data_IF_845394438027
#
_entry.id   IF_845394438027
#
_cell.length_a   1.000
_cell.length_b   1.000
_cell.length_c   1.000
_cell.angle_alpha   90.00
_cell.angle_beta   90.00
_cell.angle_gamma   90.00
#
_symmetry.space_group_name_H-M   'P 1'
#
loop_
_entity.id
_entity.type
_entity.pdbx_description
1 polymer ?
#
# COMPACT_ATOMS: atom_id res chain seq x y z
N UNK A 1 7.53 13.32 25.38
CA UNK A 1 6.46 12.68 25.81
C UNK A 1 5.99 11.16 26.21
N UNK A 2 6.16 10.36 26.62
CA UNK A 2 5.83 8.81 26.70
C UNK A 2 4.49 8.73 26.83
N UNK A 3 3.71 7.91 25.89
CA UNK A 3 2.49 8.14 25.79
C UNK A 3 1.95 6.78 26.59
N UNK A 4 2.84 5.68 26.89
CA UNK A 4 2.74 4.87 27.87
C UNK A 4 3.47 5.13 29.26
N UNK A 5 3.07 5.25 30.58
CA UNK A 5 3.63 5.94 31.71
C UNK A 5 3.86 4.48 32.08
N UNK A 6 3.60 3.37 32.07
CA UNK A 6 4.19 2.18 32.47
C UNK A 6 5.04 1.30 31.00
N UNK A 7 5.78 0.90 31.56
CA UNK A 7 6.47 -0.23 30.17
C UNK A 7 5.50 -0.93 29.83
N UNK A 8 5.16 -1.49 28.57
CA UNK A 8 4.39 -2.68 28.08
C UNK A 8 4.75 -3.62 28.38
N UNK A 9 4.16 -4.59 28.56
CA UNK A 9 5.20 -6.32 28.70
C UNK A 9 3.71 -7.26 28.10
N UNK A 10 3.66 -6.70 26.63
CA UNK A 10 2.64 -7.27 25.91
C UNK A 10 3.31 -8.68 25.52
N UNK A 11 2.62 -9.91 25.21
CA UNK A 11 3.70 -11.53 25.03
C UNK A 11 3.27 -11.24 23.52
N UNK A 12 3.68 -10.57 22.17
CA UNK A 12 3.49 -10.56 20.59
C UNK A 12 4.23 -11.59 20.25
N UNK A 13 5.37 -12.45 20.60
CA UNK A 13 5.65 -13.56 20.09
C UNK A 13 4.86 -14.39 20.21
N UNK A 14 4.26 -15.03 21.59
CA UNK A 14 2.83 -15.99 21.92
C UNK A 14 2.18 -15.81 20.91
N UNK A 15 1.54 -15.06 20.13
CA UNK A 15 0.37 -14.93 19.44
C UNK A 15 1.03 -15.22 18.56
N UNK A 16 2.13 -15.47 17.84
CA UNK A 16 2.46 -15.48 16.56
C UNK A 16 2.09 -16.59 15.54
N UNK A 17 1.93 -17.73 16.02
CA UNK A 17 0.74 -18.50 15.53
C UNK A 17 -0.61 -17.81 14.65
N UNK A 18 -1.40 -17.67 15.69
CA UNK A 18 -2.51 -16.67 15.22
C UNK A 18 -2.29 -15.89 14.20
N UNK A 19 -1.10 -14.94 14.43
CA UNK A 19 -0.88 -14.08 13.23
C UNK A 19 -0.58 -14.42 12.26
N UNK A 20 0.63 -15.38 12.23
CA UNK A 20 0.79 -16.11 10.66
C UNK A 20 -0.61 -16.79 10.12
N UNK A 21 -1.14 -17.28 10.99
CA UNK A 21 -2.78 -17.95 10.12
C UNK A 21 -3.43 -16.75 9.31
N UNK A 22 -4.01 -15.56 10.02
CA UNK A 22 -4.87 -14.88 9.89
C UNK A 22 -4.13 -13.98 8.81
N UNK A 23 -2.54 -13.88 8.76
CA UNK A 23 -1.93 -13.32 7.72
C UNK A 23 -2.14 -13.85 6.54
N UNK A 24 -1.64 -15.45 6.84
CA UNK A 24 -1.72 -16.34 5.50
C UNK A 24 -3.46 -16.15 4.92
N UNK A 25 -4.44 -16.37 5.85
CA UNK A 25 -5.44 -16.12 5.48
C UNK A 25 -5.60 -14.47 4.43
N UNK A 26 -5.68 -13.60 4.97
CA UNK A 26 -5.49 -12.53 3.95
C UNK A 26 -4.83 -12.53 2.86
N UNK A 27 -3.66 -13.30 3.00
CA UNK A 27 -2.82 -13.47 1.57
C UNK A 27 -3.28 -14.02 0.64
N UNK A 28 -4.37 -15.36 1.34
CA UNK A 28 -4.69 -16.24 0.17
C UNK A 28 -5.89 -15.38 -0.29
N UNK A 29 -7.03 -14.89 0.34
CA UNK A 29 -8.07 -13.92 -0.22
C UNK A 29 -7.43 -12.97 -0.78
N UNK A 30 -6.63 -12.30 -0.78
CA UNK A 30 -6.28 -11.19 -1.44
C UNK A 30 -5.26 -11.32 -2.70
N UNK A 31 -4.39 -12.79 -3.15
CA UNK A 31 -4.36 -13.14 -4.20
C UNK A 31 -5.47 -14.10 -5.10
N UNK A 32 -6.64 -14.42 -4.17
CA UNK A 32 -7.97 -15.13 -4.58
C UNK A 32 -8.54 -13.78 -5.35
N UNK A 33 -8.93 -12.86 -4.37
CA UNK A 33 -9.72 -11.75 -5.65
C UNK A 33 -8.76 -11.38 -6.70
N UNK A 34 -7.13 -11.25 -6.75
CA UNK A 34 -6.57 -10.65 -7.54
C UNK A 34 -6.70 -11.46 -9.00
N UNK A 35 -7.08 -12.59 -8.74
CA UNK A 35 -7.30 -13.61 -9.86
C UNK A 35 -8.33 -13.43 -10.58
N UNK A 36 -9.22 -13.81 -9.60
CA UNK A 36 -11.05 -13.49 -9.83
C UNK A 36 -11.67 -11.77 -10.05
N UNK A 37 -11.56 -10.92 -9.72
CA UNK A 37 -11.81 -9.87 -9.92
C UNK A 37 -10.82 -9.12 -10.75
N UNK A 38 -9.32 -9.28 -10.79
CA UNK A 38 -8.20 -7.99 -11.49
C UNK A 38 -8.54 -6.89 -10.50
N UNK A 39 -7.45 -6.06 -11.24
CA UNK A 39 -7.66 -4.71 -10.40
C UNK A 39 -8.25 -3.62 -11.36
N UNK A 40 -9.50 -3.11 -10.68
CA UNK A 40 -9.80 -1.85 -11.46
C UNK A 40 -8.95 -0.81 -11.55
N UNK A 41 -8.33 -0.69 -13.01
CA UNK A 41 -7.51 -0.06 -13.43
C UNK A 41 -8.02 2.00 -13.64
N UNK A 42 -7.27 2.68 -13.24
CA UNK A 42 -7.92 3.79 -13.83
C UNK A 42 -7.16 4.06 -15.12
N UNK A 43 -8.00 5.58 -15.35
CA UNK A 43 -7.51 6.14 -16.90
C UNK A 43 -6.40 5.62 -17.71
N UNK A 44 -5.19 6.38 -16.36
CA UNK A 44 -3.76 6.54 -16.88
C UNK A 44 -3.31 5.31 -17.45
N UNK A 45 -3.80 4.00 -16.96
CA UNK A 45 -2.68 2.78 -17.42
C UNK A 45 -3.80 2.26 -18.40
N UNK A 46 -5.20 2.35 -18.40
CA UNK A 46 -6.04 1.43 -19.44
C UNK A 46 -6.49 2.86 -20.86
N UNK A 47 -5.64 4.25 -20.96
CA UNK A 47 -6.19 4.96 -21.69
C UNK A 47 -7.71 5.11 -21.84
N UNK A 48 -7.95 6.55 -22.85
CA UNK A 48 -9.11 6.11 -22.83
C UNK A 48 -10.14 8.21 -22.64
N UNK A 49 -11.13 8.16 -22.66
CA UNK A 49 -11.46 10.02 -22.20
C UNK A 49 -12.11 10.00 -21.21
N UNK A 50 -12.02 10.53 -20.12
CA UNK A 50 -12.88 11.29 -18.81
C UNK A 50 -13.62 12.16 -18.89
N UNK A 51 -14.17 12.46 -18.95
CA UNK A 51 -15.23 13.83 -18.73
C UNK A 51 -16.17 13.90 -17.33
N UNK A 52 -15.69 15.03 -16.85
CA UNK A 52 -16.14 15.25 -16.05
C UNK A 52 -17.62 16.66 -15.69
N UNK A 53 -18.43 16.16 -15.78
CA UNK A 53 -19.94 17.32 -15.89
C UNK A 53 -20.93 17.21 -14.50
N UNK A 54 -21.47 18.33 -14.43
CA UNK A 54 -22.29 19.14 -13.10
C UNK A 54 -23.30 19.02 -13.99
N UNK A 55 -24.05 18.25 -13.16
CA UNK A 55 -25.99 18.65 -12.72
C UNK A 55 -26.99 19.78 -12.16
N UNK A 56 -27.43 20.80 -12.63
CA UNK A 56 -28.47 21.56 -11.73
C UNK A 56 -28.84 20.74 -10.18
N UNK A 57 -29.65 19.12 -10.65
CA UNK A 57 -29.76 18.40 -9.76
C UNK A 57 -29.01 17.00 -10.07
N UNK A 58 -29.39 16.30 -8.46
CA UNK A 58 -28.15 15.04 -8.56
C UNK A 58 -28.80 14.07 -9.56
N UNK A 59 -28.46 13.65 -10.78
CA UNK A 59 -28.93 12.70 -11.94
C UNK A 59 -29.30 11.58 -11.34
N UNK A 60 -30.06 10.73 -12.42
CA UNK A 60 -29.94 9.06 -12.47
C UNK A 60 -28.74 8.46 -13.47
N UNK A 61 -27.70 8.31 -12.71
CA UNK A 61 -26.88 7.33 -13.68
C UNK A 61 -27.39 6.21 -14.58
N UNK A 62 -28.10 5.38 -14.40
CA UNK A 62 -28.89 4.41 -15.83
C UNK A 62 -29.45 5.73 -16.88
N UNK A 63 -29.98 6.58 -16.48
CA UNK A 63 -30.45 7.33 -17.64
C UNK A 63 -29.24 8.15 -18.58
N UNK A 64 -28.55 8.48 -17.96
CA UNK A 64 -27.21 8.89 -18.57
C UNK A 64 -26.45 7.86 -19.30
N UNK A 65 -26.46 6.36 -18.99
CA UNK A 65 -26.11 5.68 -19.22
C UNK A 65 -26.80 5.26 -20.88
N UNK A 66 -28.30 4.92 -20.64
CA UNK A 66 -28.87 5.34 -21.12
C UNK A 66 -28.85 6.08 -22.91
N UNK A 67 -29.00 7.23 -22.46
CA UNK A 67 -28.70 8.08 -23.40
C UNK A 67 -27.65 8.66 -24.30
N UNK A 68 -25.83 7.76 -23.26
CA UNK A 68 -24.68 7.94 -24.01
C UNK A 68 -24.63 6.66 -25.08
N UNK A 69 -25.48 5.33 -24.74
CA UNK A 69 -26.00 4.60 -25.09
C UNK A 69 -26.50 4.71 -26.58
N UNK A 70 -27.43 5.02 -26.56
CA UNK A 70 -28.25 5.85 -27.74
C UNK A 70 -27.36 6.57 -28.72
N UNK A 71 -26.86 7.30 -28.23
CA UNK A 71 -25.51 8.10 -28.97
C UNK A 71 -24.24 7.43 -29.37
N UNK A 72 -24.59 6.07 -29.56
CA UNK A 72 -23.81 4.89 -30.02
C UNK A 72 -22.14 5.23 -29.04
N UNK A 73 -21.78 5.56 -27.76
CA UNK A 73 -21.11 5.84 -26.84
C UNK A 73 -21.40 4.67 -25.42
N UNK A 74 -20.01 3.61 -25.19
CA UNK A 74 -19.91 2.98 -24.55
C UNK A 74 -19.21 3.87 -23.34
N UNK A 75 -20.10 4.34 -22.63
CA UNK A 75 -19.42 4.88 -21.33
C UNK A 75 -19.77 4.11 -20.01
N UNK A 76 -18.90 4.82 -19.28
CA UNK A 76 -19.09 4.31 -17.92
C UNK A 76 -19.39 5.31 -16.64
N UNK A 77 -20.32 5.48 -15.76
CA UNK A 77 -20.35 6.69 -15.59
C UNK A 77 -20.75 6.01 -13.78
N UNK A 78 -20.59 7.33 -13.05
CA UNK A 78 -19.95 7.26 -11.65
C UNK A 78 -20.60 8.31 -11.00
N UNK A 79 -21.08 8.95 -10.15
CA UNK A 79 -20.81 9.61 -9.01
C UNK A 79 -19.76 10.47 -8.64
N UNK A 80 -19.32 11.35 -9.10
CA UNK A 80 -18.19 12.28 -8.12
C UNK A 80 -17.97 13.62 -7.56
N UNK A 81 -17.35 13.12 -6.64
CA UNK A 81 -17.48 14.31 -5.63
C UNK A 81 -18.71 14.61 -4.87
N UNK A 82 -19.65 15.26 -5.47
CA UNK A 82 -20.88 15.30 -4.81
C UNK A 82 -21.96 14.82 -5.81
N UNK A 83 -23.36 14.94 -4.69
CA UNK A 83 -24.43 13.84 -5.82
C UNK A 83 -24.80 14.61 -7.49
N UNK A 84 -24.08 15.89 -7.42
CA UNK A 84 -24.28 16.87 -8.81
C UNK A 84 -23.44 15.88 -9.83
N UNK A 85 -22.56 15.44 -9.32
CA UNK A 85 -21.51 15.74 -10.33
C UNK A 85 -20.99 14.08 -10.69
N UNK A 86 -20.91 13.79 -12.06
CA UNK A 86 -20.94 12.64 -12.54
C UNK A 86 -19.74 12.46 -13.62
N UNK A 87 -18.65 11.59 -13.35
CA UNK A 87 -17.66 10.86 -13.96
C UNK A 87 -17.54 10.26 -15.35
N UNK A 88 -17.54 10.48 -16.39
CA UNK A 88 -18.26 9.82 -17.52
C UNK A 88 -16.59 9.06 -18.03
N UNK A 89 -16.44 7.85 -18.35
CA UNK A 89 -15.42 7.31 -18.83
C UNK A 89 -16.18 6.81 -20.04
N UNK A 90 -15.13 6.62 -21.51
CA UNK A 90 -15.36 6.68 -22.49
C UNK A 90 -13.75 5.71 -23.50
N UNK A 91 -14.27 4.48 -23.73
CA UNK A 91 -12.68 4.04 -24.57
C UNK A 91 -12.02 5.37 -25.91
N UNK A 92 -11.01 4.96 -26.10
CA UNK A 92 -10.71 5.52 -27.06
C UNK A 92 -11.21 5.55 -28.32
N UNK A 93 -11.73 6.37 -28.98
CA UNK A 93 -12.46 5.93 -30.85
C UNK A 93 -10.44 6.90 -31.60
N UNK A 94 -10.08 5.64 -32.38
CA UNK A 94 -9.03 6.24 -32.89
C UNK A 94 -9.09 7.36 -33.75
N UNK A 95 -10.50 7.98 -34.37
CA UNK A 95 -10.54 8.79 -35.29
C UNK A 95 -10.96 9.97 -34.94
N UNK A 96 -11.49 10.06 -33.10
CA UNK A 96 -11.90 11.07 -32.90
C UNK A 96 -10.95 11.78 -31.74
N UNK A 97 -10.71 13.22 -31.92
CA UNK A 97 -10.26 13.97 -30.60
C UNK A 97 -11.16 14.21 -29.52
N UNK A 98 -9.74 14.35 -28.60
CA UNK A 98 -10.89 14.58 -27.31
C UNK A 98 -12.14 15.82 -27.21
N UNK A 99 -12.04 16.98 -27.90
CA UNK A 99 -12.60 18.41 -27.95
C UNK A 99 -13.97 17.21 -28.87
N UNK A 100 -14.11 16.22 -29.64
CA UNK A 100 -14.96 15.89 -30.40
C UNK A 100 -15.53 14.67 -29.94
N UNK A 101 -14.97 13.99 -28.60
CA UNK A 101 -15.69 13.35 -27.84
C UNK A 101 -16.39 14.12 -26.95
N UNK A 102 -15.78 15.14 -26.12
CA UNK A 102 -17.08 16.27 -25.26
C UNK A 102 -18.12 16.30 -26.22
N UNK A 103 -18.11 16.97 -27.27
CA UNK A 103 -18.89 17.46 -27.70
C UNK A 103 -19.61 16.09 -28.22
N UNK A 104 -19.59 15.05 -28.44
CA UNK A 104 -20.05 14.29 -28.55
C UNK A 104 -21.08 14.00 -26.89
N UNK A 105 -20.55 13.53 -26.02
CA UNK A 105 -20.95 13.52 -25.15
C UNK A 105 -21.79 14.51 -24.76
N UNK A 106 -21.55 15.41 -24.68
CA UNK A 106 -22.54 16.61 -24.21
C UNK A 106 -23.79 17.12 -24.72
N UNK A 107 -23.79 16.92 -26.38
CA UNK A 107 -24.84 15.82 -27.14
C UNK A 107 -25.67 15.28 -26.78
N UNK A 108 -25.14 14.66 -26.15
CA UNK A 108 -26.32 13.15 -25.86
C UNK A 108 -27.07 13.61 -24.05
N UNK A 109 -26.11 14.77 -23.45
CA UNK A 109 -26.65 14.59 -22.45
C UNK A 109 -26.58 16.42 -21.85
N UNK A 110 -27.50 17.32 -22.94
CA UNK A 110 -27.32 18.39 -22.50
C UNK A 110 -27.46 19.38 -21.50
N UNK A 111 -28.30 18.48 -20.36
CA UNK A 111 -28.10 18.96 -19.03
C UNK A 111 -27.02 19.47 -18.34
N UNK A 112 -25.92 18.55 -18.72
CA UNK A 112 -24.48 18.49 -18.03
C UNK A 112 -24.21 20.03 -18.66
N UNK A 113 -23.35 20.37 -17.77
CA UNK A 113 -21.96 21.13 -17.78
C UNK A 113 -21.04 20.78 -17.65
N UNK A 114 -19.96 20.77 -18.61
CA UNK A 114 -18.47 20.02 -18.99
C UNK A 114 -17.83 21.14 -17.77
N UNK A 115 -16.99 20.19 -16.39
CA UNK A 115 -16.49 20.54 -15.68
C UNK A 115 -14.80 20.59 -15.95
N UNK A 116 -14.37 19.00 -16.60
CA UNK A 116 -13.03 19.05 -16.93
C UNK A 116 -13.02 17.39 -18.14
N UNK A 117 -12.21 17.74 -18.90
CA UNK A 117 -12.21 16.63 -19.84
C UNK A 117 -10.37 16.28 -19.89
N UNK A 118 -10.14 14.84 -20.05
CA UNK A 118 -8.82 14.50 -20.18
C UNK A 118 -8.89 13.28 -21.01
N UNK A 119 -7.59 13.08 -21.45
CA UNK A 119 -7.49 11.85 -22.75
C UNK A 119 -5.94 11.39 -22.71
N UNK A 120 -6.11 10.78 -22.47
CA UNK A 120 -4.78 9.42 -22.01
C UNK A 120 -4.57 8.39 -23.55
N UNK A 121 -4.01 8.87 -24.50
CA UNK A 121 -4.00 7.67 -25.48
C UNK A 121 -2.95 6.07 -24.91
N UNK A 122 -3.68 5.05 -25.60
CA UNK A 122 -3.02 3.45 -25.47
C UNK A 122 -1.98 3.37 -25.74
N UNK A 123 -1.17 4.16 -25.82
CA UNK A 123 0.14 3.84 -26.07
C UNK A 123 0.68 4.33 -24.93
N UNK A 124 0.22 5.59 -24.28
CA UNK A 124 1.10 6.60 -23.09
C UNK A 124 0.03 5.29 -21.40
N UNK A 125 -0.93 5.21 -22.24
CA UNK A 125 -1.94 3.94 -20.82
C UNK A 125 -0.14 2.77 -20.59
N UNK A 126 -0.25 2.34 -22.00
CA UNK A 126 0.64 1.26 -21.52
C UNK A 126 2.07 1.02 -21.00
N UNK A 127 2.19 2.49 -21.93
CA UNK A 127 3.91 3.21 -21.22
C UNK A 127 4.13 3.32 -19.38
N UNK A 128 3.00 3.86 -19.27
CA UNK A 128 2.63 4.09 -17.83
C UNK A 128 2.46 2.58 -16.82
N UNK A 129 1.82 1.86 -17.31
CA UNK A 129 1.47 0.31 -16.78
C UNK A 129 3.04 -0.25 -16.85
N UNK A 130 4.06 -0.34 -17.65
CA UNK A 130 5.06 -0.44 -17.67
C UNK A 130 6.35 0.16 -16.88
N UNK A 131 6.08 1.16 -16.90
CA UNK A 131 7.09 2.23 -15.64
C UNK A 131 6.64 2.06 -14.45
N UNK A 132 5.01 1.79 -14.20
CA UNK A 132 4.46 1.63 -13.19
C UNK A 132 5.39 0.24 -12.01
N UNK A 133 5.29 -0.81 -13.10
CA UNK A 133 5.77 -2.05 -12.59
C UNK A 133 6.91 -2.18 -12.35
N UNK A 134 8.38 -1.56 -13.60
CA UNK A 134 9.43 -1.37 -13.10
C UNK A 134 9.56 -0.63 -11.98
N UNK A 135 8.86 0.70 -11.72
CA UNK A 135 8.81 1.65 -10.50
C UNK A 135 8.45 0.77 -9.15
N UNK A 136 7.60 -0.43 -9.07
CA UNK A 136 7.31 -1.05 -7.77
C UNK A 136 8.61 -2.20 -7.94
N UNK A 137 8.96 -2.63 -8.55
CA UNK A 137 10.56 -3.34 -8.82
C UNK A 137 11.80 -3.30 -8.43
N UNK A 138 12.13 -1.83 -8.95
CA UNK A 138 13.04 -0.99 -8.26
C UNK A 138 13.53 -0.38 -7.07
N UNK A 139 12.35 -0.04 -6.45
CA UNK A 139 11.78 0.33 -5.37
C UNK A 139 12.03 -1.12 -4.11
N UNK A 140 11.46 -2.08 -5.12
CA UNK A 140 11.73 -3.47 -3.83
C UNK A 140 12.58 -4.20 -3.82
N UNK A 141 13.59 -3.88 -4.80
CA UNK A 141 14.73 -4.72 -5.30
C UNK A 141 15.88 -3.42 -4.40
N UNK A 142 15.75 -2.34 -4.58
CA UNK A 142 16.45 -1.47 -4.04
C UNK A 142 16.44 -1.23 -2.45
N UNK A 143 15.11 -1.37 -2.08
CA UNK A 143 15.22 -1.84 -0.73
C UNK A 143 15.58 -3.02 -0.21
N UNK A 144 15.27 -3.70 -0.76
CA UNK A 144 16.01 -5.33 -0.30
C UNK A 144 17.70 -5.16 -0.24
N UNK A 145 18.27 -4.88 -1.07
CA UNK A 145 19.66 -4.68 -1.27
C UNK A 145 20.16 -3.45 0.32
N UNK A 146 19.35 -2.89 0.25
CA UNK A 146 19.68 -1.68 1.38
C UNK A 146 19.58 -2.28 2.85
N UNK A 147 18.39 -3.86 3.09
CA UNK A 147 18.29 -4.17 4.14
C UNK A 147 19.71 -5.60 4.32
N UNK A 148 19.80 -5.96 2.96
CA UNK A 148 20.74 -7.06 3.18
C UNK A 148 21.92 -6.50 3.67
N UNK A 149 22.51 -5.45 3.09
CA UNK A 149 23.91 -4.95 3.33
C UNK A 149 23.52 -3.74 5.02
N UNK A 150 22.30 -3.89 5.52
CA UNK A 150 21.85 -2.75 6.98
C UNK A 150 21.97 -3.81 8.43
N UNK A 151 21.45 -5.54 7.58
CA UNK A 151 20.72 -6.34 8.60
C UNK A 151 22.10 -7.66 8.61
N UNK A 152 21.54 -8.40 9.61
CA UNK A 152 22.01 -10.08 9.24
C UNK A 152 20.90 -10.59 8.50
N UNK A 153 21.34 -11.70 7.67
CA UNK A 153 20.73 -12.28 6.43
C UNK A 153 19.49 -13.02 7.19
N UNK A 154 18.98 -13.72 8.50
CA UNK A 154 17.73 -13.60 8.61
C UNK A 154 16.73 -12.45 8.62
N UNK A 155 17.51 -11.53 8.81
CA UNK A 155 16.46 -10.30 9.76
C UNK A 155 15.97 -9.50 7.87
N UNK A 156 17.22 -9.58 7.20
CA UNK A 156 16.85 -9.28 5.57
C UNK A 156 16.06 -9.77 4.63
N UNK A 157 16.16 -11.46 5.23
CA UNK A 157 14.82 -12.09 4.52
C UNK A 157 13.68 -11.82 5.06
N UNK A 158 13.72 -11.66 5.97
CA UNK A 158 12.27 -11.69 7.41
C UNK A 158 11.62 -10.61 6.40
N UNK A 159 12.13 -9.46 7.15
CA UNK A 159 12.10 -8.07 6.25
C UNK A 159 11.45 -8.51 4.73
N UNK A 160 12.39 -8.54 4.09
CA UNK A 160 12.24 -8.62 2.67
C UNK A 160 10.68 -9.13 2.24
N UNK A 161 10.42 -10.41 3.03
CA UNK A 161 8.74 -10.81 3.12
C UNK A 161 7.58 -10.33 2.96
N UNK A 162 8.61 -9.36 4.30
CA UNK A 162 7.38 -8.76 4.50
C UNK A 162 6.75 -7.64 4.17
N UNK A 163 8.16 -7.37 3.55
CA UNK A 163 7.68 -6.28 2.37
C UNK A 163 7.30 -6.34 1.13
N UNK A 164 7.39 -7.31 0.56
CA UNK A 164 6.17 -7.93 -0.37
C UNK A 164 4.46 -8.59 0.16
N UNK A 165 4.73 -8.77 1.27
CA UNK A 165 3.71 -9.00 2.25
C UNK A 165 2.39 -7.71 2.49
N UNK A 166 2.80 -6.69 2.75
CA UNK A 166 2.17 -5.83 2.94
C UNK A 166 1.33 -5.09 1.30
N UNK A 167 2.45 -4.37 -0.03
CA UNK A 167 1.34 -4.56 -1.03
C UNK A 167 0.54 -5.11 -1.53
N UNK A 168 0.91 -6.83 -1.38
CA UNK A 168 -0.55 -7.92 -1.87
C UNK A 168 -1.18 -7.37 -1.19
N UNK A 169 -1.45 -7.49 0.22
CA UNK A 169 -2.76 -7.20 0.90
C UNK A 169 -3.67 -5.75 0.86
N UNK A 170 -2.45 -4.55 0.48
CA UNK A 170 -3.48 -3.47 -0.27
C UNK A 170 -3.65 -4.10 -1.82
N UNK A 171 -3.38 -4.32 -2.57
CA UNK A 171 -3.67 -4.71 -4.15
C UNK A 171 -4.60 -5.70 -3.97
N UNK A 172 -4.65 -6.87 -2.79
CA UNK A 172 -5.97 -7.88 -3.05
C UNK A 172 -6.92 -6.74 -2.41
N UNK A 173 -7.39 -6.04 -1.22
CA UNK A 173 -8.30 -5.33 -0.73
C UNK A 173 -8.25 -4.45 -1.92
N UNK A 174 -8.21 -3.41 -3.18
CA UNK A 174 -8.66 -2.47 -3.97
C UNK A 174 -9.16 -3.51 -5.02
N UNK A 175 -8.50 -4.55 -5.20
CA UNK A 175 -9.60 -5.23 -6.06
C UNK A 175 -10.82 -5.84 -5.84
N UNK A 176 -11.01 -6.57 -4.51
CA UNK A 176 -11.78 -6.71 -3.81
C UNK A 176 -13.11 -5.73 -3.54
N UNK A 177 -12.65 -4.63 -3.47
CA UNK A 177 -13.28 -3.15 -2.85
C UNK A 177 -13.86 -2.01 -3.91
N UNK A 178 -13.26 -2.79 -5.21
CA UNK A 178 -13.16 -2.41 -6.86
C UNK A 178 -12.50 -1.09 -6.68
N UNK A 179 -11.87 -0.93 -5.64
CA UNK A 179 -11.41 0.96 -5.41
C UNK A 179 -10.46 1.06 -6.96
N UNK A 180 -10.56 2.24 -7.31
CA UNK A 180 -9.47 2.46 -8.34
C UNK A 180 -8.16 2.77 -8.19
N UNK A 181 -7.74 2.14 -9.09
CA UNK A 181 -5.90 2.17 -8.65
C UNK A 181 -5.69 2.83 -9.85
N UNK A 182 -5.06 4.09 -9.65
CA UNK A 182 -4.34 5.17 -10.67
C UNK A 182 -2.95 5.00 -9.88
N UNK A 183 -2.14 5.90 -11.06
CA UNK A 183 -0.79 6.87 -10.78
C UNK A 183 -0.71 7.14 -9.65
N UNK A 184 -1.48 7.70 -9.01
CA UNK A 184 -1.74 8.51 -7.40
C UNK A 184 -1.94 7.19 -6.41
N UNK A 185 -2.86 6.26 -6.41
CA UNK A 185 -2.53 5.13 -6.28
C UNK A 185 -1.32 4.08 -5.78
N UNK A 186 -0.64 4.27 -7.17
CA UNK A 186 0.72 3.47 -7.26
C UNK A 186 1.74 4.12 -5.97
N UNK A 187 1.94 5.61 -5.99
CA UNK A 187 3.03 6.20 -5.64
C UNK A 187 2.33 6.37 -4.51
N UNK A 188 0.83 5.85 -3.67
CA UNK A 188 0.65 5.57 -2.29
C UNK A 188 1.26 4.20 -1.99
N UNK A 189 0.99 3.00 -2.79
CA UNK A 189 1.58 2.13 -2.83
C UNK A 189 3.43 1.83 -2.58
N UNK A 190 4.14 2.66 -3.25
CA UNK A 190 5.06 3.03 -3.26
C UNK A 190 5.71 3.88 -1.82
N UNK A 191 5.03 4.77 -1.66
CA UNK A 191 4.87 5.45 -0.47
C UNK A 191 4.93 4.20 0.86
N UNK A 192 3.74 3.37 0.53
CA UNK A 192 3.18 2.32 2.31
C UNK A 192 4.70 1.36 1.87
N UNK A 193 5.46 0.84 0.97
CA UNK A 193 6.63 0.11 0.90
C UNK A 193 7.69 0.88 1.88
N UNK A 194 7.75 2.04 1.63
CA UNK A 194 9.02 2.82 2.77
C UNK A 194 8.57 3.02 3.93
N UNK A 195 7.12 3.31 4.17
CA UNK A 195 6.95 3.36 5.24
C UNK A 195 6.73 2.10 6.24
N UNK A 196 5.96 1.24 5.76
CA UNK A 196 6.64 -0.37 6.66
C UNK A 196 7.86 -0.83 6.90
N UNK A 197 8.69 -0.59 6.09
CA UNK A 197 10.09 -1.07 6.36
C UNK A 197 10.45 0.13 7.89
N UNK A 198 10.45 1.38 7.42
CA UNK A 198 10.95 2.12 8.87
C UNK A 198 10.28 1.27 10.08
N UNK A 199 9.05 1.02 10.13
CA UNK A 199 9.11 0.34 11.69
C UNK A 199 9.67 -0.94 11.90
N UNK A 200 9.70 -2.02 10.83
CA UNK A 200 10.26 -2.77 10.90
C UNK A 200 11.90 -3.09 11.05
N UNK A 201 12.74 -1.53 10.24
CA UNK A 201 14.09 -1.53 11.13
C UNK A 201 14.12 -0.98 12.61
N UNK A 202 13.40 -0.06 12.74
CA UNK A 202 13.44 0.46 14.32
C UNK A 202 13.19 -0.44 15.20
N UNK A 203 12.12 -1.26 15.29
CA UNK A 203 12.05 -3.43 15.94
C UNK A 203 13.39 -3.66 15.95
N UNK A 204 14.23 -3.71 14.42
CA UNK A 204 15.72 -4.68 13.89
C UNK A 204 16.79 -3.98 15.07
N UNK A 205 16.61 -3.10 14.70
CA UNK A 205 17.87 -2.22 15.27
C UNK A 205 17.59 -2.16 16.63
N UNK A 206 16.71 -2.47 17.62
CA UNK A 206 16.30 -2.43 18.87
C UNK A 206 16.69 -3.59 19.29
N UNK A 207 15.92 -4.69 18.46
CA UNK A 207 16.66 -6.10 18.84
C UNK A 207 18.04 -6.79 18.75
N UNK A 208 18.81 -5.97 18.06
CA UNK A 208 19.82 -6.16 17.69
C UNK A 208 21.11 -5.54 18.62
N UNK A 209 20.48 -4.75 19.36
CA UNK A 209 20.62 -4.21 20.48
C UNK A 209 20.28 -4.90 22.10
N UNK A 210 19.60 -5.37 21.82
CA UNK A 210 19.17 -6.26 23.33
C UNK A 210 19.47 -7.57 22.86
N UNK A 211 19.94 -8.16 21.90
CA UNK A 211 20.68 -9.52 21.76
C UNK A 211 21.67 -9.37 22.17
N UNK A 212 22.74 -7.96 22.32
CA UNK A 212 23.93 -7.33 22.86
C UNK A 212 23.98 -7.43 24.21
N UNK A 213 22.68 -6.81 24.90
CA UNK A 213 22.68 -6.39 26.32
C UNK A 213 22.10 -7.74 26.87
N UNK A 214 21.27 -8.53 26.94
CA UNK A 214 20.67 -9.59 27.54
C UNK A 214 21.11 -10.97 27.08
N UNK A 215 21.75 -11.38 28.20
CA UNK A 215 22.22 -12.41 27.91
C UNK A 215 21.64 -13.98 28.37
N UNK A 216 20.99 -14.24 28.92
CA UNK A 216 20.09 -15.06 29.73
C UNK A 216 18.66 -15.68 28.86
N UNK A 217 17.90 -14.83 27.90
CA UNK A 217 16.79 -14.73 27.26
C UNK A 217 17.13 -15.32 25.84
N UNK A 218 16.34 -15.88 25.42
CA UNK A 218 15.33 -16.90 24.63
C UNK A 218 15.62 -15.72 23.33
N UNK A 219 15.96 -15.68 22.06
CA UNK A 219 15.47 -15.27 20.98
C UNK A 219 13.97 -14.36 20.84
N UNK A 220 12.50 -15.26 20.94
CA UNK A 220 11.54 -14.89 21.10
C UNK A 220 11.48 -13.77 22.11
N UNK A 221 12.53 -14.10 23.09
CA UNK A 221 11.81 -12.91 24.22
C UNK A 221 12.85 -11.49 24.56
N UNK A 222 13.69 -11.75 23.53
CA UNK A 222 14.55 -10.62 22.92
C UNK A 222 13.62 -9.47 21.63
N UNK A 223 12.50 -10.31 20.98
CA UNK A 223 12.12 -9.86 19.72
C UNK A 223 10.58 -9.22 20.69
N UNK A 224 10.41 -9.94 21.82
CA UNK A 224 9.07 -9.37 22.43
C UNK A 224 9.74 -8.24 23.01
N UNK A 225 10.72 -8.08 23.84
CA UNK A 225 11.41 -7.40 24.28
C UNK A 225 11.07 -5.85 23.64
N UNK A 226 11.82 -5.95 22.63
CA UNK A 226 12.21 -5.22 21.68
C UNK A 226 10.90 -4.57 20.87
N UNK A 227 10.16 -5.63 20.75
CA UNK A 227 8.94 -4.61 20.15
C UNK A 227 8.32 -3.80 21.07
N UNK A 228 7.91 -4.52 22.40
CA UNK A 228 7.16 -3.91 23.92
C UNK A 228 7.71 -2.28 23.80
N UNK A 229 10.00 -2.30 23.47
CA UNK A 229 10.29 -0.97 23.66
C UNK A 229 10.08 -0.18 22.33
N UNK A 230 10.00 -0.77 21.68
CA UNK A 230 9.68 0.17 20.37
C UNK A 230 7.69 0.86 20.16
N UNK A 231 7.14 -0.11 20.78
CA UNK A 231 5.84 -0.02 20.40
C UNK A 231 5.47 1.23 20.68
N UNK A 232 5.97 2.01 22.04
CA UNK A 232 4.92 3.47 21.99
C UNK A 232 5.40 4.65 20.71
N UNK A 233 6.56 4.32 20.15
CA UNK A 233 7.18 5.48 18.83
C UNK A 233 6.07 4.76 17.73
N UNK A 234 6.29 3.50 17.48
CA UNK A 234 5.49 2.99 16.27
C UNK A 234 4.12 3.23 16.24
N UNK A 235 3.23 3.07 17.01
CA UNK A 235 2.04 3.65 17.78
C UNK A 235 1.69 5.02 17.53
N UNK A 236 2.76 5.88 17.66
CA UNK A 236 2.78 7.75 17.97
C UNK A 236 2.66 8.09 16.39
N UNK A 237 3.87 7.19 15.49
CA UNK A 237 4.03 7.38 14.43
C UNK A 237 3.06 7.18 13.23
N UNK A 238 2.35 5.99 13.57
CA UNK A 238 1.36 5.36 12.83
C UNK A 238 -0.02 6.31 13.14
N UNK A 239 -0.14 6.17 14.28
CA UNK A 239 -1.32 6.88 15.00
C UNK A 239 -1.72 8.51 14.25
N UNK A 240 -0.17 9.05 13.98
CA UNK A 240 -0.15 10.64 13.91
C UNK A 240 -0.21 11.00 12.30
N UNK A 241 0.00 9.77 11.43
CA UNK A 241 0.07 9.56 10.04
C UNK A 241 -1.29 9.48 9.74
N UNK A 242 -1.85 8.42 10.13
CA UNK A 242 -3.55 7.91 10.09
C UNK A 242 -3.97 9.07 10.14
N UNK A 243 -4.15 9.62 11.42
CA UNK A 243 -5.02 10.79 11.49
C UNK A 243 -4.66 11.82 10.21
N UNK A 244 -3.19 12.09 10.18
CA UNK A 244 -3.10 13.44 8.63
C UNK A 244 -3.96 12.72 7.48
N UNK A 245 -3.79 11.09 7.54
CA UNK A 245 -4.23 10.60 6.03
C UNK A 245 -5.65 10.65 6.07
N UNK A 246 -6.39 10.31 7.50
CA UNK A 246 -7.68 10.16 7.39
C UNK A 246 -8.10 11.46 7.13
N UNK A 247 -8.03 12.85 7.74
CA UNK A 247 -8.04 14.09 7.36
C UNK A 247 -8.10 14.65 5.56
N UNK A 248 -7.01 13.73 5.30
CA UNK A 248 -6.69 14.15 3.66
C UNK A 248 -7.99 13.03 3.03
N UNK A 249 -8.29 12.08 3.45
CA UNK A 249 -9.48 10.87 3.12
C UNK A 249 -11.06 12.03 3.03
N UNK A 250 -10.93 12.76 4.23
CA UNK A 250 -12.43 13.46 3.94
C UNK A 250 -12.18 14.89 3.86
N UNK A 251 -10.94 15.64 3.74
CA UNK A 251 -11.37 16.62 3.00
C UNK A 251 -10.41 17.09 2.08
N UNK A 252 -9.70 16.20 1.17
CA UNK A 252 -8.77 15.56 0.15
C UNK A 252 -9.57 16.04 -1.62
N UNK A 253 -11.01 15.10 -1.46
CA UNK A 253 -11.87 15.19 -2.63
C UNK A 253 -11.53 13.79 -3.11
N UNK A 254 -12.26 14.03 -4.69
CA UNK A 254 -11.84 11.83 -4.90
C UNK A 254 -10.74 11.86 -5.05
N UNK A 255 -10.07 12.89 -6.10
CA UNK A 255 -8.75 12.86 -6.36
C UNK A 255 -7.52 12.17 -5.57
N UNK A 256 -7.63 12.28 -4.51
CA UNK A 256 -6.67 11.48 -3.30
C UNK A 256 -7.27 10.59 -2.32
N UNK A 257 -8.50 10.22 -2.76
CA UNK A 257 -9.62 9.18 -1.85
C UNK A 257 -8.98 7.79 -2.35
N UNK A 258 -8.30 7.45 -3.74
CA UNK A 258 -7.35 6.21 -4.08
C UNK A 258 -5.95 6.27 -3.04
N UNK A 259 -5.24 7.23 -2.92
CA UNK A 259 -4.27 7.80 -1.93
C UNK A 259 -4.63 7.30 -0.90
N UNK A 260 -5.41 7.82 0.01
CA UNK A 260 -5.80 7.84 1.27
C UNK A 260 -6.37 6.78 1.78
N UNK A 261 -6.87 5.89 0.83
CA UNK A 261 -7.39 4.55 1.25
C UNK A 261 -6.23 3.62 1.22
N UNK A 262 -5.39 3.68 0.27
CA UNK A 262 -4.13 3.24 0.57
C UNK A 262 -3.35 3.00 1.21
N UNK A 263 -2.76 4.29 1.56
CA UNK A 263 -2.46 4.63 2.79
C UNK A 263 -2.75 4.35 4.31
N UNK A 264 -4.10 4.63 4.30
CA UNK A 264 -4.78 4.25 5.55
C UNK A 264 -4.66 2.69 5.59
N UNK A 265 -4.51 1.78 4.61
CA UNK A 265 -4.45 0.36 4.61
C UNK A 265 -3.39 -0.37 4.81
N UNK A 266 -2.39 0.37 4.02
CA UNK A 266 -0.54 0.21 4.05
C UNK A 266 -0.04 0.69 5.73
N UNK A 267 -0.68 1.74 6.60
CA UNK A 267 -0.16 1.84 8.06
C UNK A 267 -1.05 0.96 8.88
N UNK A 268 -1.76 0.69 8.56
CA UNK A 268 -2.68 -0.56 9.56
C UNK A 268 -1.96 -1.68 9.44
N UNK A 269 -1.63 -2.46 7.82
CA UNK A 269 -0.88 -3.57 7.82
C UNK A 269 0.16 -3.58 8.34
N UNK A 270 0.90 -2.63 7.92
CA UNK A 270 2.87 -1.90 8.19
C UNK A 270 2.57 -2.76 9.38
N UNK A 271 1.83 -1.52 10.43
CA UNK A 271 2.15 -1.37 11.86
C UNK A 271 1.84 -3.24 12.18
N UNK A 272 1.39 -3.54 11.64
CA UNK A 272 0.91 -5.54 12.25
C UNK A 272 1.96 -5.83 11.70
N UNK A 273 2.14 -5.66 10.54
CA UNK A 273 3.51 -6.44 9.93
C UNK A 273 4.87 -6.60 10.94
N UNK A 274 5.25 -5.19 11.10
CA UNK A 274 6.26 -5.17 11.59
C UNK A 274 6.55 -5.78 12.90
N UNK A 275 5.37 -5.46 13.61
CA UNK A 275 5.20 -6.14 15.02
C UNK A 275 5.19 -7.67 15.24
N UNK A 276 4.13 -8.05 13.91
CA UNK A 276 3.84 -9.72 13.91
C UNK A 276 4.33 -10.31 13.45
N UNK A 277 4.90 -9.78 11.85
CA UNK A 277 5.36 -11.09 10.68
C UNK A 277 6.59 -11.18 10.72
N UNK A 278 7.46 -9.83 10.54
CA UNK A 278 8.65 -9.54 10.40
C UNK A 278 9.70 -10.19 11.62
N UNK A 279 9.06 -9.87 12.84
CA UNK A 279 9.94 -10.49 13.95
C UNK A 279 9.66 -11.75 13.67
N UNK A 280 8.53 -12.95 13.92
CA UNK A 280 8.23 -14.00 13.98
C UNK A 280 8.81 -14.98 12.63
N UNK A 281 8.89 -14.33 11.42
CA UNK A 281 9.74 -14.81 10.13
C UNK A 281 10.84 -15.20 10.62
N UNK A 282 11.86 -13.93 11.41
CA UNK A 282 13.44 -14.13 11.53
C UNK A 282 13.55 -15.00 12.83
N UNK A 283 12.41 -15.55 13.50
CA UNK A 283 12.20 -16.67 14.63
C UNK A 283 12.30 -17.79 13.87
N UNK A 284 11.50 -17.93 12.83
CA UNK A 284 11.54 -18.89 11.92
C UNK A 284 12.43 -19.74 11.32
N UNK A 285 13.03 -18.60 10.64
CA UNK A 285 14.49 -18.95 9.79
C UNK A 285 15.44 -19.09 11.19
N UNK A 286 15.21 -19.19 11.82
CA UNK A 286 16.66 -19.45 13.25
C UNK A 286 17.29 -18.62 13.45
N UNK A 287 16.69 -17.49 13.85
CA UNK A 287 17.13 -16.10 14.75
C UNK A 287 17.53 -16.87 15.70
N UNK A 288 19.12 -17.05 15.96
CA UNK A 288 19.77 -16.56 17.26
C UNK A 288 20.83 -15.74 17.82
N UNK A 289 20.73 -15.58 18.99
CA UNK A 289 21.98 -15.07 19.43
C UNK A 289 23.61 -14.78 18.96
N UNK A 290 23.78 -16.08 18.37
CA UNK A 290 25.08 -16.26 18.00
C UNK A 290 25.38 -15.65 16.68
N UNK A 291 23.97 -15.56 16.04
CA UNK A 291 24.76 -14.66 14.58
C UNK A 291 24.42 -13.35 14.78
N UNK A 292 24.70 -12.75 15.73
CA UNK A 292 24.50 -11.17 15.84
C UNK A 292 25.66 -11.06 16.94
N UNK A 293 26.60 -11.96 17.75
CA UNK A 293 27.31 -11.51 18.44
C UNK A 293 28.65 -11.44 17.28
N UNK A 294 29.87 -10.29 17.79
CA UNK A 294 31.03 -10.32 16.91
C UNK A 294 31.61 -11.65 16.97
N UNK A 295 32.13 -11.97 15.66
CA UNK A 295 33.15 -13.19 16.03
C UNK A 295 34.15 -12.73 17.52
N UNK A 296 34.58 -13.99 18.47
CA UNK A 296 35.79 -14.25 19.15
C UNK A 296 37.13 -13.61 18.77
N UNK A 297 37.33 -12.53 18.84
CA UNK A 297 38.73 -12.32 18.19
C UNK A 297 39.50 -13.31 19.13
N UNK A 298 39.90 -14.74 18.11
CA UNK A 298 41.04 -15.61 18.61
C UNK A 298 42.37 -14.51 19.09
N UNK A 299 42.53 -14.72 20.35
CA UNK A 299 43.74 -14.23 20.98
C UNK A 299 44.65 -15.02 20.50
N UNK A 300 45.33 -14.89 19.67
CA UNK A 300 46.84 -15.34 19.47
C UNK A 300 47.29 -15.02 20.30
N UNK A 301 47.74 -16.04 21.05
CA UNK A 301 48.76 -15.60 22.16
C UNK A 301 50.13 -16.13 21.69
N UNK A 302 50.59 -14.48 21.58
CA UNK A 302 52.03 -14.53 21.51
C UNK A 302 52.40 -15.12 22.61
N UNK A 303 52.95 -16.64 22.28
CA UNK A 303 54.00 -16.89 22.54
C UNK A 303 55.24 -16.25 22.90
N UNK A 304 55.90 -16.35 24.24
CA UNK A 304 57.56 -15.78 24.51
C UNK A 304 58.31 -16.05 23.53
#
# INVERSE_FOLDING_TARGET
MEFFTHKTKIDFMAQRKWAFMFSSMLLIFSIGSLIFNGLNLGLDFTGGVQIEVSYPTSPDLNQIREQLSAAGLEAVTQAYGSSKDVMIRLKLHKDLSQQQMTDKVLKAIPEAKLQRGEMIGAQTGNALVTNGILAVIIALLGTMIYIAFRFEYRFAVSAAISLIHDPMLILGLFSFFHVEFDLIGLAALLTVIGYSLNDTIVVYDRARENFRKVRKATAAEILNLSVNQTLSRTIMISGLTFSVITALLIFGGQILRGFSMAMMIGIVIGTYSSIYIAGSLALLFGLDRRHLMPAEKKTVDSMP
#
